data_IF_179352088426
#
_entry.id   IF_179352088426
#
_cell.length_a   1.000
_cell.length_b   1.000
_cell.length_c   1.000
_cell.angle_alpha   90.00
_cell.angle_beta   90.00
_cell.angle_gamma   90.00
#
_symmetry.space_group_name_H-M   'P 1'
#
loop_
_entity.id
_entity.type
_entity.pdbx_description
1 polymer ?
#
# COMPACT_ATOMS: atom_id res chain seq x y z
N UNK A 1 -26.47 4.63 4.42
CA UNK A 1 -25.53 6.08 5.42
C UNK A 1 -24.32 6.20 4.38
N UNK A 2 -24.01 7.02 3.56
CA UNK A 2 -22.71 6.98 3.31
C UNK A 2 -21.80 7.77 4.09
N UNK A 3 -20.34 7.61 5.40
CA UNK A 3 -19.87 7.94 5.53
C UNK A 3 -18.44 8.79 4.87
N UNK A 4 -18.80 9.91 4.47
CA UNK A 4 -17.63 10.67 3.52
C UNK A 4 -16.53 11.25 4.94
N UNK A 5 -15.26 11.12 4.54
CA UNK A 5 -14.34 11.56 4.74
C UNK A 5 -13.66 12.57 3.66
N UNK A 6 -13.04 13.36 4.58
CA UNK A 6 -12.34 14.65 3.49
C UNK A 6 -11.65 14.12 2.43
N UNK A 7 -11.85 14.19 1.31
CA UNK A 7 -11.10 13.90 0.17
C UNK A 7 -11.95 12.74 -1.00
N UNK A 8 -13.19 12.16 -0.07
CA UNK A 8 -14.05 11.13 -0.79
C UNK A 8 -14.87 11.58 -1.73
N UNK A 9 -15.01 12.95 -1.62
CA UNK A 9 -15.71 13.80 -2.27
C UNK A 9 -15.53 13.04 -3.68
N UNK A 10 -14.44 13.89 -4.32
CA UNK A 10 -13.89 12.99 -5.83
C UNK A 10 -14.58 12.14 -6.13
N UNK A 11 -14.39 11.08 -5.62
CA UNK A 11 -14.51 9.30 -5.89
C UNK A 11 -16.21 9.48 -5.72
N UNK A 12 -16.90 9.74 -4.82
CA UNK A 12 -18.15 9.83 -5.30
C UNK A 12 -18.69 10.85 -6.03
N UNK A 13 -18.00 11.70 -6.61
CA UNK A 13 -18.81 12.05 -8.30
C UNK A 13 -18.70 11.50 -9.18
N UNK A 14 -17.80 10.61 -9.31
CA UNK A 14 -17.09 9.93 -10.29
C UNK A 14 -18.37 8.64 -10.27
N UNK A 15 -18.36 8.10 -8.49
CA UNK A 15 -19.33 6.69 -8.39
C UNK A 15 -20.85 7.39 -9.26
N UNK A 16 -21.28 8.62 -9.07
CA UNK A 16 -22.52 9.83 -9.21
C UNK A 16 -22.54 9.88 -10.67
N UNK A 17 -21.56 9.59 -11.36
CA UNK A 17 -21.73 10.19 -12.96
C UNK A 17 -21.60 8.28 -13.15
N UNK A 18 -21.21 7.20 -12.86
CA UNK A 18 -21.29 5.94 -13.54
C UNK A 18 -22.96 5.48 -12.84
N UNK A 19 -23.33 6.04 -11.74
CA UNK A 19 -24.80 5.51 -11.55
C UNK A 19 -25.71 6.53 -12.71
N UNK A 20 -25.69 7.64 -13.00
CA UNK A 20 -26.05 8.23 -13.64
C UNK A 20 -25.90 7.19 -15.27
N UNK A 21 -25.16 6.86 -15.48
CA UNK A 21 -24.99 6.48 -16.93
C UNK A 21 -25.61 5.27 -16.87
N UNK A 22 -25.95 4.35 -15.63
CA UNK A 22 -25.95 3.17 -15.90
C UNK A 22 -27.15 2.64 -14.69
N UNK A 23 -28.16 3.42 -15.04
CA UNK A 23 -29.67 3.22 -14.15
C UNK A 23 -30.27 2.33 -13.73
N UNK A 24 -29.96 1.20 -14.37
CA UNK A 24 -30.43 -0.21 -14.42
C UNK A 24 -29.54 -1.42 -13.94
N UNK A 25 -28.03 -0.35 -13.13
CA UNK A 25 -27.42 -1.41 -12.60
C UNK A 25 -27.46 -1.54 -11.15
N UNK A 26 -27.01 -2.67 -10.34
CA UNK A 26 -27.21 -2.82 -9.09
C UNK A 26 -25.92 -2.13 -8.11
N UNK A 27 -25.85 -1.00 -7.87
CA UNK A 27 -24.42 -0.22 -7.89
C UNK A 27 -24.29 -0.13 -6.21
N UNK A 28 -23.37 0.07 -5.69
CA UNK A 28 -22.73 -0.07 -4.24
C UNK A 28 -21.71 0.98 -3.89
N UNK A 29 -21.49 2.05 -3.31
CA UNK A 29 -20.57 2.91 -2.96
C UNK A 29 -19.74 2.61 -1.39
N UNK A 30 -18.49 2.27 -1.15
CA UNK A 30 -17.74 1.92 0.05
C UNK A 30 -17.02 2.93 0.26
N UNK A 31 -16.57 4.00 0.79
CA UNK A 31 -15.77 5.06 1.36
C UNK A 31 -14.95 4.61 2.21
N UNK A 32 -13.96 5.35 2.68
CA UNK A 32 -13.07 4.76 3.46
C UNK A 32 -13.39 4.80 4.62
N UNK A 33 -13.14 4.27 5.50
CA UNK A 33 -13.62 3.82 6.90
C UNK A 33 -15.36 3.63 6.90
N UNK A 34 -16.21 3.75 6.32
CA UNK A 34 -17.23 3.03 6.01
C UNK A 34 -16.97 2.03 6.67
N UNK A 35 -16.88 1.09 7.21
CA UNK A 35 -17.22 -0.02 8.09
C UNK A 35 -18.31 -0.49 7.33
N UNK A 36 -17.91 -1.58 6.46
CA UNK A 36 -18.40 -3.04 6.68
C UNK A 36 -19.52 -3.31 5.59
N UNK A 37 -19.02 -3.53 4.38
CA UNK A 37 -20.19 -4.41 3.92
C UNK A 37 -20.34 -5.53 4.59
N UNK A 38 -19.40 -6.25 5.47
CA UNK A 38 -19.67 -6.79 6.76
C UNK A 38 -20.98 -6.45 7.56
N UNK A 39 -21.35 -5.45 7.87
CA UNK A 39 -22.43 -5.00 8.62
C UNK A 39 -23.70 -4.23 7.95
N UNK A 40 -23.78 -5.19 6.39
CA UNK A 40 -25.12 -4.90 5.42
C UNK A 40 -25.56 -5.85 5.87
N UNK A 41 -27.02 -6.74 7.07
CA UNK A 41 -27.55 -7.81 7.11
C UNK A 41 -28.56 -7.94 5.86
N UNK A 42 -28.29 -7.68 4.62
CA UNK A 42 -29.14 -7.94 3.37
C UNK A 42 -28.23 -8.25 2.35
N UNK A 43 -28.55 -9.12 1.15
CA UNK A 43 -27.55 -9.35 0.28
C UNK A 43 -27.41 -8.19 -0.75
N UNK A 44 -26.18 -8.33 -1.09
CA UNK A 44 -25.68 -7.33 -1.73
C UNK A 44 -26.11 -7.12 -3.46
N UNK A 45 -25.71 -8.26 -3.97
CA UNK A 45 -25.95 -8.74 -4.91
C UNK A 45 -27.27 -8.88 -5.76
N UNK A 46 -27.79 -9.14 -6.85
CA UNK A 46 -28.91 -9.43 -7.73
C UNK A 46 -28.85 -10.14 -8.39
N UNK A 47 -29.53 -11.13 -9.00
CA UNK A 47 -28.82 -11.76 -10.28
C UNK A 47 -29.42 -11.52 -11.57
N UNK A 48 -30.53 -10.62 -11.57
CA UNK A 48 -31.49 -9.91 -12.44
C UNK A 48 -30.63 -8.86 -13.12
N UNK A 49 -29.55 -8.20 -12.28
CA UNK A 49 -29.01 -6.85 -12.95
C UNK A 49 -27.34 -7.14 -12.84
N UNK A 50 -26.48 -6.46 -13.71
CA UNK A 50 -25.22 -6.51 -13.27
C UNK A 50 -24.92 -5.64 -12.28
N UNK A 51 -24.01 -6.28 -11.33
CA UNK A 51 -24.12 -5.38 -9.86
C UNK A 51 -22.40 -4.66 -10.20
N UNK A 52 -21.93 -4.25 -9.74
CA UNK A 52 -21.27 -2.80 -9.96
C UNK A 52 -20.52 -2.56 -8.65
N UNK A 53 -19.49 -2.80 -7.31
CA UNK A 53 -18.76 -2.50 -5.83
C UNK A 53 -17.37 -1.78 -6.49
N UNK A 54 -18.04 -0.47 -5.66
CA UNK A 54 -16.89 0.57 -5.31
C UNK A 54 -16.29 0.57 -4.12
N UNK A 55 -15.29 -0.02 -3.74
CA UNK A 55 -14.44 0.23 -2.53
C UNK A 55 -13.08 0.76 -2.72
N UNK A 56 -13.35 1.80 -1.49
CA UNK A 56 -12.15 2.79 -1.29
C UNK A 56 -10.67 2.31 -0.42
N UNK A 57 -11.50 1.00 0.52
CA UNK A 57 -10.78 1.16 1.32
C UNK A 57 -10.56 -0.66 1.19
N UNK A 58 -9.50 -1.02 2.19
CA UNK A 58 -9.05 -2.53 2.22
C UNK A 58 -10.12 -3.74 2.48
N UNK A 59 -10.39 -4.11 1.47
CA UNK A 59 -11.80 -5.06 1.54
C UNK A 59 -11.20 -6.59 3.22
N UNK A 60 -11.88 -6.44 4.03
CA UNK A 60 -11.98 -7.78 5.35
C UNK A 60 -12.02 -9.13 4.54
N UNK A 61 -11.40 -9.95 4.45
CA UNK A 61 -11.44 -11.64 4.53
C UNK A 61 -12.86 -11.74 4.46
N UNK A 62 -13.77 -11.62 5.39
CA UNK A 62 -15.19 -11.97 5.69
C UNK A 62 -16.01 -11.23 4.39
N UNK A 63 -15.43 -10.09 4.47
CA UNK A 63 -16.32 -9.65 2.88
C UNK A 63 -16.27 -10.28 1.81
N UNK A 64 -15.04 -10.65 1.35
CA UNK A 64 -14.51 -11.31 0.08
C UNK A 64 -15.25 -12.77 0.07
N UNK A 65 -15.11 -13.34 0.58
CA UNK A 65 -15.59 -14.35 1.35
C UNK A 65 -17.47 -14.51 0.95
N UNK A 66 -18.01 -13.67 1.91
CA UNK A 66 -19.12 -13.22 1.39
C UNK A 66 -19.48 -12.94 0.13
N UNK A 67 -18.95 -12.14 -0.70
CA UNK A 67 -18.88 -11.78 -2.14
C UNK A 67 -18.83 -12.85 -3.00
N UNK A 68 -17.95 -13.63 -2.71
CA UNK A 68 -18.07 -15.21 -3.20
C UNK A 68 -18.56 -16.05 -3.62
N UNK A 69 -19.59 -16.26 -2.34
CA UNK A 69 -20.30 -16.66 -2.04
C UNK A 69 -21.88 -16.61 -3.14
N UNK A 70 -21.90 -15.32 -2.68
CA UNK A 70 -23.32 -14.00 -3.06
C UNK A 70 -23.54 -14.95 -4.72
N UNK A 71 -22.12 -14.15 -5.45
CA UNK A 71 -21.72 -14.54 -6.81
C UNK A 71 -22.55 -15.56 -7.13
N UNK A 72 -21.70 -16.44 -6.62
CA UNK A 72 -21.69 -18.13 -7.09
C UNK A 72 -23.04 -18.68 -6.42
N UNK A 73 -23.95 -18.20 -5.47
CA UNK A 73 -25.53 -19.00 -5.35
C UNK A 73 -26.32 -18.29 -5.72
N UNK A 74 -26.39 -17.03 -6.61
CA UNK A 74 -27.29 -15.97 -7.46
C UNK A 74 -26.81 -16.43 -8.95
N UNK A 75 -25.62 -16.83 -9.60
CA UNK A 75 -24.77 -16.78 -10.58
C UNK A 75 -24.97 -15.37 -11.08
N UNK A 76 -24.57 -13.98 -10.50
CA UNK A 76 -24.36 -13.19 -10.28
C UNK A 76 -23.18 -12.30 -10.76
N UNK A 77 -23.17 -11.44 -11.92
CA UNK A 77 -22.54 -10.88 -12.68
C UNK A 77 -21.96 -9.90 -11.41
N UNK A 78 -20.32 -9.48 -11.40
CA UNK A 78 -20.09 -8.74 -10.45
C UNK A 78 -18.97 -7.91 -10.86
N UNK A 79 -18.86 -6.58 -10.92
CA UNK A 79 -17.43 -5.58 -10.92
C UNK A 79 -17.17 -5.15 -9.93
N UNK A 80 -15.83 -5.69 -9.20
CA UNK A 80 -15.20 -4.99 -8.37
C UNK A 80 -14.31 -3.82 -8.40
N UNK A 81 -14.46 -2.78 -8.06
CA UNK A 81 -13.74 -1.79 -8.29
C UNK A 81 -13.03 -0.71 -6.92
N UNK A 82 -11.62 -1.46 -6.78
CA UNK A 82 -11.66 -1.31 -5.71
C UNK A 82 -10.11 -0.67 -5.51
N UNK A 83 -9.95 -0.62 -3.96
CA UNK A 83 -8.80 0.44 -4.01
C UNK A 83 -7.51 -0.94 -4.16
N UNK A 84 -7.84 -1.88 -3.74
CA UNK A 84 -6.80 -3.11 -3.98
C UNK A 84 -6.98 -3.91 -5.72
N UNK A 85 -6.05 -4.42 -5.67
CA UNK A 85 -5.93 -5.42 -6.98
C UNK A 85 -5.78 -6.94 -6.50
N UNK A 86 -6.01 -7.62 -7.45
CA UNK A 86 -6.06 -9.06 -7.65
C UNK A 86 -7.16 -9.52 -5.82
N UNK A 87 -7.83 -9.09 -5.98
CA UNK A 87 -9.04 -9.25 -4.61
C UNK A 87 -8.89 -10.28 -4.54
N UNK A 88 -9.94 -10.89 -5.31
CA UNK A 88 -10.97 -12.48 -5.40
C UNK A 88 -9.99 -13.68 -5.74
N UNK A 89 -9.35 -13.34 -6.86
CA UNK A 89 -8.45 -14.30 -7.93
C UNK A 89 -9.60 -15.26 -8.60
N UNK A 90 -10.61 -14.84 -9.01
CA UNK A 90 -12.08 -15.64 -9.26
C UNK A 90 -12.55 -15.01 -10.40
N UNK A 91 -12.34 -15.67 -11.53
CA UNK A 91 -12.47 -15.75 -12.97
C UNK A 91 -14.03 -15.07 -13.34
N UNK A 92 -14.81 -15.21 -12.01
CA UNK A 92 -16.12 -14.94 -12.26
C UNK A 92 -16.35 -13.48 -11.86
N UNK A 93 -15.39 -12.98 -11.38
CA UNK A 93 -15.79 -11.64 -10.62
C UNK A 93 -14.84 -10.84 -11.70
N UNK A 94 -15.53 -9.69 -12.04
CA UNK A 94 -14.48 -8.86 -12.35
C UNK A 94 -13.89 -7.89 -12.14
N UNK A 95 -12.56 -7.46 -12.06
CA UNK A 95 -11.63 -6.76 -11.01
C UNK A 95 -10.98 -5.76 -11.58
N UNK A 96 -11.58 -4.44 -11.32
CA UNK A 96 -10.97 -3.16 -11.79
C UNK A 96 -10.03 -2.76 -10.69
N UNK A 97 -8.92 -2.20 -10.32
CA UNK A 97 -7.91 -1.28 -9.22
C UNK A 97 -8.28 -0.07 -10.32
N UNK A 98 -8.96 0.83 -8.69
CA UNK A 98 -8.98 2.24 -8.82
C UNK A 98 -7.88 3.34 -8.36
N UNK A 99 -7.21 2.79 -7.30
CA UNK A 99 -6.43 3.36 -7.01
C UNK A 99 -6.67 4.55 -5.48
N UNK A 100 -7.48 4.00 -4.87
CA UNK A 100 -8.69 4.91 -4.21
C UNK A 100 -7.31 5.80 -3.30
N UNK A 101 -6.49 5.23 -2.30
CA UNK A 101 -5.83 5.53 -1.22
C UNK A 101 -4.13 6.02 -1.80
N UNK A 102 -4.10 5.27 -2.97
CA UNK A 102 -2.65 6.02 -3.81
C UNK A 102 -2.81 7.21 -4.22
N UNK A 103 -4.00 7.44 -5.28
CA UNK A 103 -4.05 9.11 -5.94
C UNK A 103 -4.65 9.80 -4.57
N UNK A 104 -5.51 9.50 -3.63
CA UNK A 104 -5.75 11.24 -3.37
C UNK A 104 -4.70 10.95 -2.60
N UNK A 105 -3.38 10.50 -2.00
CA UNK A 105 -2.62 10.64 -1.31
C UNK A 105 -1.21 11.32 -2.13
N UNK A 106 -1.16 10.84 -3.36
CA UNK A 106 -0.26 11.23 -4.19
C UNK A 106 -1.04 12.65 -4.71
N UNK A 107 -2.34 12.87 -4.73
CA UNK A 107 -2.98 14.27 -5.29
C UNK A 107 -2.46 15.29 -4.28
N UNK A 108 -1.90 15.08 -2.72
CA UNK A 108 -1.78 15.87 -1.75
C UNK A 108 -0.26 16.25 -1.91
N UNK A 109 0.85 15.38 -2.76
CA UNK A 109 2.04 15.91 -2.70
C UNK A 109 2.51 16.18 -3.88
N UNK A 110 1.54 16.17 -4.98
CA UNK A 110 1.87 16.46 -6.52
C UNK A 110 2.38 17.99 -6.71
N UNK A 111 1.66 18.51 -5.56
CA UNK A 111 2.18 20.15 -6.15
C UNK A 111 3.30 20.81 -4.80
N UNK A 112 3.63 19.88 -4.07
CA UNK A 112 4.86 20.29 -3.16
C UNK A 112 6.26 20.55 -3.93
N UNK A 113 6.97 21.37 -3.00
CA UNK A 113 8.03 21.59 -3.87
C UNK A 113 9.21 20.47 -4.18
N UNK A 114 9.76 20.51 -4.80
CA UNK A 114 10.95 19.45 -4.99
C UNK A 114 11.63 19.05 -3.86
N UNK A 115 12.45 18.37 -3.67
CA UNK A 115 13.19 17.85 -2.86
C UNK A 115 14.64 17.66 -3.05
N UNK A 116 14.99 18.76 -2.41
CA UNK A 116 16.61 18.96 -3.35
C UNK A 116 17.56 17.83 -2.51
N UNK A 117 17.79 16.77 -3.27
CA UNK A 117 18.74 15.45 -2.67
C UNK A 117 19.68 16.53 -1.93
N UNK A 118 20.33 16.17 -1.11
CA UNK A 118 22.17 15.92 -0.76
C UNK A 118 22.60 14.76 0.75
N UNK A 119 22.86 14.02 -0.40
CA UNK A 119 23.65 12.71 -0.01
C UNK A 119 24.83 13.42 0.83
N UNK A 120 24.97 12.45 2.30
CA UNK A 120 26.05 12.47 2.78
C UNK A 120 26.81 11.15 3.48
N UNK A 121 27.37 11.09 3.13
CA UNK A 121 28.08 10.28 4.52
C UNK A 121 27.92 9.63 5.66
N UNK A 122 27.75 10.89 6.14
CA UNK A 122 27.71 11.47 7.73
C UNK A 122 26.03 11.33 7.92
N UNK A 123 25.27 11.18 6.98
CA UNK A 123 23.44 11.19 7.52
C UNK A 123 23.47 9.62 6.82
N UNK A 124 22.16 9.54 7.26
CA UNK A 124 21.66 8.00 6.93
C UNK A 124 21.26 8.52 5.32
N UNK A 125 21.24 7.05 4.40
CA UNK A 125 21.24 6.87 3.31
C UNK A 125 19.94 6.13 2.68
N UNK A 126 19.53 5.17 3.82
CA UNK A 126 17.74 4.61 3.71
C UNK A 126 17.05 5.17 5.28
N UNK A 127 15.78 5.23 4.50
CA UNK A 127 14.75 5.12 5.50
C UNK A 127 14.05 3.80 5.03
N UNK A 128 13.16 4.01 6.55
CA UNK A 128 12.12 3.23 7.25
C UNK A 128 11.01 3.49 7.80
N UNK A 129 9.81 4.32 7.35
CA UNK A 129 8.98 4.47 8.16
C UNK A 129 7.52 3.97 8.66
N UNK A 130 7.56 3.43 9.22
CA UNK A 130 6.44 2.57 9.98
C UNK A 130 5.41 2.67 11.25
N UNK A 131 5.05 4.12 10.77
CA UNK A 131 3.70 4.98 11.61
C UNK A 131 2.97 4.43 12.30
N UNK A 132 2.43 3.38 11.45
CA UNK A 132 1.25 2.52 11.67
C UNK A 132 1.64 1.28 12.53
N UNK A 133 0.49 0.87 13.87
CA UNK A 133 0.80 0.24 14.24
C UNK A 133 0.33 -1.23 14.09
N UNK A 134 0.94 -1.75 13.65
CA UNK A 134 1.33 -3.27 12.85
C UNK A 134 2.11 -4.54 13.45
N UNK A 135 1.45 -6.00 13.29
CA UNK A 135 2.19 -6.77 14.04
C UNK A 135 3.86 -6.95 13.06
N UNK A 136 2.87 -7.38 11.55
CA UNK A 136 4.24 -6.96 9.94
C UNK A 136 5.23 -5.88 9.88
N UNK A 137 4.64 -4.73 10.36
CA UNK A 137 5.70 -4.07 10.71
C UNK A 137 7.15 -3.96 11.27
N UNK A 138 6.65 -4.92 13.13
CA UNK A 138 7.00 -5.05 13.42
C UNK A 138 8.57 -5.82 13.43
N UNK A 139 7.71 -6.97 12.69
CA UNK A 139 8.61 -7.93 11.52
C UNK A 139 9.52 -7.54 10.67
N UNK A 140 9.12 -6.67 9.80
CA UNK A 140 9.73 -5.98 8.97
C UNK A 140 11.33 -5.31 9.36
N UNK A 141 10.67 -4.50 10.69
CA UNK A 141 11.35 -3.47 11.56
C UNK A 141 12.82 -4.20 12.23
N UNK A 142 12.09 -6.06 12.86
CA UNK A 142 13.52 -7.05 13.03
C UNK A 142 14.16 -7.39 12.07
N UNK A 143 13.61 -7.56 11.21
CA UNK A 143 14.90 -7.99 9.66
C UNK A 143 15.36 -6.78 9.43
N UNK A 144 14.91 -5.81 9.51
CA UNK A 144 15.92 -4.23 9.49
C UNK A 144 16.89 -4.13 10.80
N UNK A 145 16.77 -4.35 11.92
CA UNK A 145 17.33 -4.46 12.69
C UNK A 145 18.76 -5.01 13.00
N UNK A 146 18.30 -6.78 11.95
CA UNK A 146 19.16 -7.75 12.25
C UNK A 146 20.21 -7.81 10.70
N UNK A 147 19.70 -7.65 9.95
CA UNK A 147 20.30 -7.39 8.66
C UNK A 147 20.93 -6.29 8.02
N UNK A 148 20.69 -5.22 8.07
CA UNK A 148 20.85 -3.58 8.01
C UNK A 148 21.45 -3.07 9.40
N UNK A 149 23.26 -1.93 8.72
CA UNK A 149 23.62 -0.95 9.70
C UNK A 149 22.50 0.02 9.68
N UNK A 150 22.23 0.35 10.89
CA UNK A 150 21.50 0.91 11.98
C UNK A 150 22.05 2.12 11.25
N UNK A 151 23.49 2.50 11.55
CA UNK A 151 24.41 4.13 11.69
C UNK A 151 23.63 4.46 10.09
N UNK A 152 23.67 3.40 9.23
CA UNK A 152 23.33 4.14 7.80
C UNK A 152 22.30 4.60 6.99
N UNK A 153 20.75 4.54 8.71
CA UNK A 153 19.74 4.17 8.23
C UNK A 153 18.78 5.04 9.61
N UNK A 154 17.98 5.57 9.47
CA UNK A 154 16.41 6.08 9.86
C UNK A 154 15.49 5.22 9.94
N UNK A 155 14.90 4.47 11.08
CA UNK A 155 14.44 3.70 11.31
C UNK A 155 13.30 3.97 12.36
N UNK A 156 12.00 3.91 11.94
CA UNK A 156 10.61 4.56 12.66
C UNK A 156 9.75 3.49 12.90
N UNK A 157 9.81 2.87 14.48
CA UNK A 157 8.59 1.86 14.60
C UNK A 157 7.68 1.67 15.80
N UNK A 158 6.40 1.90 15.34
CA UNK A 158 5.54 1.85 16.80
C UNK A 158 5.56 0.09 17.31
N UNK A 159 6.22 -0.33 18.50
CA UNK A 159 6.49 -1.30 19.05
C UNK A 159 5.46 -1.82 20.04
N UNK A 160 4.08 -1.01 20.17
CA UNK A 160 3.01 -1.38 21.20
C UNK A 160 2.55 -2.28 20.92
N UNK A 161 1.74 -2.92 19.93
CA UNK A 161 1.40 -3.85 18.99
C UNK A 161 2.15 -4.90 19.46
N UNK A 162 3.35 -4.93 19.29
CA UNK A 162 4.05 -6.33 19.45
C UNK A 162 4.66 -6.74 21.20
N UNK A 163 4.24 -6.04 22.15
CA UNK A 163 4.33 -6.19 23.38
C UNK A 163 3.44 -7.11 24.04
N UNK A 164 2.58 -7.50 23.78
CA UNK A 164 1.92 -8.94 24.19
C UNK A 164 2.74 -10.55 23.91
N UNK A 165 3.35 -9.72 22.74
CA UNK A 165 4.62 -11.09 22.47
C UNK A 165 5.76 -11.42 22.94
N UNK A 166 6.35 -12.38 23.62
CA UNK A 166 7.57 -12.23 24.29
C UNK A 166 8.36 -12.89 22.74
N UNK A 167 8.11 -13.59 22.59
CA UNK A 167 8.62 -14.05 21.03
C UNK A 167 8.64 -13.49 19.94
N UNK A 168 9.50 -13.64 18.91
CA UNK A 168 9.47 -13.11 17.28
C UNK A 168 8.33 -14.15 16.97
N UNK A 169 8.75 -15.59 17.23
CA UNK A 169 8.13 -16.51 17.19
C UNK A 169 6.28 -16.62 17.20
N UNK A 170 6.36 -15.66 18.73
CA UNK A 170 4.93 -15.38 18.95
C UNK A 170 4.26 -14.42 18.02
N UNK A 171 4.86 -13.25 18.10
CA UNK A 171 4.43 -12.32 17.43
C UNK A 171 4.32 -13.11 15.41
N UNK A 172 5.11 -13.55 15.43
CA UNK A 172 4.97 -14.02 14.02
C UNK A 172 3.47 -14.90 13.92
N UNK A 173 3.54 -16.17 14.21
CA UNK A 173 2.41 -17.13 15.02
C UNK A 173 1.03 -16.48 15.23
N UNK A 174 1.11 -15.75 16.39
CA UNK A 174 -0.41 -15.21 16.91
C UNK A 174 -0.55 -13.55 16.58
N UNK A 175 0.21 -12.79 15.89
CA UNK A 175 0.42 -11.22 16.16
C UNK A 175 -0.19 -11.36 14.04
N UNK A 176 1.13 -11.82 13.73
CA UNK A 176 0.76 -11.63 11.96
C UNK A 176 -0.04 -13.04 11.96
N UNK A 177 -0.56 -13.77 12.13
CA UNK A 177 -0.93 -15.42 11.97
C UNK A 177 -0.51 -15.61 10.92
N UNK A 178 0.44 -15.52 10.22
CA UNK A 178 1.70 -16.23 9.08
C UNK A 178 2.25 -18.02 9.95
N UNK A 179 2.38 -18.77 8.96
CA UNK A 179 2.47 -19.91 8.86
C UNK A 179 3.95 -20.58 9.33
N UNK A 180 4.84 -19.59 8.89
CA UNK A 180 6.17 -19.85 8.81
C UNK A 180 6.90 -19.22 9.63
N UNK A 181 7.66 -20.12 10.54
CA UNK A 181 8.57 -19.32 11.58
C UNK A 181 9.33 -18.91 11.48
N UNK A 182 9.38 -17.54 11.95
CA UNK A 182 11.13 -16.40 11.51
C UNK A 182 11.95 -17.22 12.05
N UNK A 183 12.97 -16.71 11.40
CA UNK A 183 14.71 -16.87 11.61
C UNK A 183 15.06 -16.65 13.19
N UNK A 184 15.34 -18.37 13.62
CA UNK A 184 15.64 -18.08 15.35
C UNK A 184 16.93 -17.10 15.48
N UNK A 185 18.18 -16.59 14.70
CA UNK A 185 19.18 -15.92 15.27
C UNK A 185 18.78 -14.45 15.11
N UNK A 186 17.03 -13.84 14.58
CA UNK A 186 16.79 -12.68 15.44
C UNK A 186 15.49 -12.77 16.47
N UNK A 187 15.91 -13.62 17.35
CA UNK A 187 14.93 -13.33 18.83
C UNK A 187 15.47 -12.50 19.57
N UNK A 188 16.58 -12.62 19.63
CA UNK A 188 17.88 -11.56 20.28
C UNK A 188 17.79 -9.96 19.63
N UNK A 189 17.56 -9.87 18.58
CA UNK A 189 17.36 -8.72 17.82
C UNK A 189 15.54 -8.11 18.33
N UNK A 190 15.28 -8.83 17.92
CA UNK A 190 13.50 -8.65 18.59
C UNK A 190 13.38 -7.98 19.63
N UNK A 191 13.83 -8.68 20.50
CA UNK A 191 14.33 -7.97 22.31
C UNK A 191 14.77 -6.22 22.26
N UNK A 192 15.80 -6.53 21.57
CA UNK A 192 16.49 -5.11 21.06
C UNK A 192 15.07 -3.75 20.70
N UNK A 193 14.44 -4.48 19.68
CA UNK A 193 13.27 -3.97 18.72
C UNK A 193 12.46 -3.33 20.15
N UNK A 194 11.84 -4.47 20.89
CA UNK A 194 10.85 -4.24 21.76
C UNK A 194 11.57 -3.02 23.00
N UNK A 195 12.50 -2.93 23.17
CA UNK A 195 13.28 -2.17 24.38
C UNK A 195 14.02 -0.63 23.27
N UNK A 196 13.87 -0.65 22.44
CA UNK A 196 14.27 0.40 21.57
C UNK A 196 13.13 1.67 22.01
N UNK A 197 14.28 2.83 22.70
CA UNK A 197 12.93 4.21 22.76
C UNK A 197 12.50 4.38 21.68
N UNK A 198 11.44 5.21 21.61
CA UNK A 198 10.26 5.79 20.58
C UNK A 198 11.14 6.88 20.63
N UNK A 199 11.80 7.47 19.50
CA UNK A 199 12.95 8.59 19.42
C UNK A 199 11.48 9.52 19.43
N UNK A 200 12.06 10.81 20.14
CA UNK A 200 11.17 11.69 20.68
C UNK A 200 10.49 12.59 19.85
N UNK A 201 10.66 12.80 18.28
CA UNK A 201 9.97 13.38 16.94
C UNK A 201 8.53 12.74 16.82
N UNK A 202 8.38 11.41 18.18
CA UNK A 202 7.15 10.73 17.98
C UNK A 202 5.64 11.22 18.67
N UNK A 203 6.51 11.78 20.18
CA UNK A 203 5.56 12.32 20.91
C UNK A 203 4.97 13.65 20.35
N UNK A 204 5.41 14.60 19.38
CA UNK A 204 5.35 15.49 18.57
C UNK A 204 4.50 14.84 17.25
N UNK A 205 4.67 14.66 16.49
CA UNK A 205 3.79 13.61 15.31
C UNK A 205 2.47 13.23 15.81
N UNK A 206 1.94 12.44 17.39
CA UNK A 206 1.31 11.97 17.74
C UNK A 206 0.52 12.88 18.09
N UNK A 207 0.72 13.98 18.80
CA UNK A 207 0.00 15.70 19.31
C UNK A 207 -0.06 16.32 17.98
N UNK A 208 0.41 16.47 17.56
CA UNK A 208 0.13 17.04 15.69
C UNK A 208 -0.82 16.50 15.10
N UNK A 209 -0.77 14.98 15.31
CA UNK A 209 -2.13 14.64 14.53
C UNK A 209 -3.12 14.34 14.91
N UNK A 210 -3.02 14.40 16.34
CA UNK A 210 -4.13 14.39 17.61
C UNK A 210 -4.70 16.01 17.51
N UNK A 211 -4.07 16.65 17.36
CA UNK A 211 -4.42 18.22 17.68
C UNK A 211 -5.10 18.45 16.30
N UNK A 212 -4.71 18.41 15.28
CA UNK A 212 -4.75 19.08 14.15
C UNK A 212 -5.59 18.47 13.29
N UNK A 213 -6.78 17.23 13.65
CA UNK A 213 -7.32 16.33 13.18
C UNK A 213 -7.03 15.84 12.21
N UNK A 214 -6.94 14.73 11.66
CA UNK A 214 -6.69 13.86 10.03
C UNK A 214 -6.27 15.04 9.23
N UNK A 215 -4.87 15.38 9.83
CA UNK A 215 -3.91 16.15 8.92
C UNK A 215 -3.05 15.77 7.42
N UNK A 216 -4.02 16.46 6.97
CA UNK A 216 -3.85 16.28 5.46
C UNK A 216 -2.24 16.14 5.69
N UNK A 217 -1.93 14.88 4.75
CA UNK A 217 -0.76 14.34 4.71
C UNK A 217 0.76 15.21 4.21
N UNK A 218 0.31 15.74 3.15
CA UNK A 218 1.01 16.96 2.33
C UNK A 218 1.97 17.33 3.47
N UNK A 219 1.28 18.34 4.78
CA UNK A 219 1.45 18.76 5.87
C UNK A 219 2.54 18.67 7.01
N UNK A 220 2.14 17.09 6.83
CA UNK A 220 3.00 16.26 7.37
C UNK A 220 4.04 15.82 6.89
N UNK A 221 4.10 15.60 5.70
CA UNK A 221 5.48 15.29 5.24
C UNK A 221 6.44 16.81 5.05
N UNK A 222 5.96 17.91 4.70
CA UNK A 222 6.46 18.75 4.57
C UNK A 222 7.45 19.40 5.77
N UNK A 223 6.82 19.22 7.00
CA UNK A 223 7.13 19.60 8.37
C UNK A 223 7.84 18.82 9.48
N UNK A 224 7.67 16.81 8.76
CA UNK A 224 8.15 16.10 9.72
C UNK A 224 9.30 15.04 8.88
N UNK A 225 8.74 15.18 7.84
CA UNK A 225 9.32 14.29 6.75
C UNK A 225 10.30 14.55 5.72
N UNK A 226 10.02 15.94 5.09
CA UNK A 226 10.80 16.34 4.30
C UNK A 226 12.48 16.58 4.05
N UNK A 227 12.97 16.66 5.91
CA UNK A 227 13.68 16.68 6.24
C UNK A 227 14.85 15.36 6.06
N UNK A 228 14.17 14.28 6.10
CA UNK A 228 14.86 12.82 6.16
C UNK A 228 14.80 12.16 4.65
N UNK A 229 13.81 12.94 3.89
CA UNK A 229 14.14 12.80 2.73
C UNK A 229 15.29 13.52 1.81
N UNK A 230 15.93 14.11 2.61
CA UNK A 230 17.00 15.49 1.74
C UNK A 230 18.33 14.61 1.67
N UNK A 231 18.74 13.59 2.77
CA UNK A 231 19.80 12.90 2.73
C UNK A 231 19.44 11.37 2.56
N UNK A 232 18.24 10.97 2.27
CA UNK A 232 18.15 9.45 1.72
C UNK A 232 17.67 9.17 0.57
N UNK A 233 18.35 8.02 0.16
CA UNK A 233 18.07 7.37 -1.45
C UNK A 233 17.51 6.27 -1.43
N UNK A 234 17.40 5.97 -0.42
CA UNK A 234 16.74 4.29 -0.24
C UNK A 234 15.65 4.25 0.57
N UNK A 235 14.39 4.11 0.31
CA UNK A 235 12.82 3.40 1.33
C UNK A 235 12.74 2.41 1.35
N UNK A 236 12.59 1.74 2.51
CA UNK A 236 11.83 -0.11 2.87
C UNK A 236 10.80 0.87 2.89
N UNK A 237 9.84 0.28 1.81
CA UNK A 237 8.30 0.74 2.03
C UNK A 237 7.47 0.02 2.55
N UNK A 238 7.23 -0.26 3.18
CA UNK A 238 6.44 -1.09 4.39
C UNK A 238 4.70 -0.69 4.14
N UNK A 239 4.08 -1.44 3.14
CA UNK A 239 2.79 -1.34 2.71
C UNK A 239 1.57 -1.47 3.75
N UNK A 240 0.20 -1.24 3.63
CA UNK A 240 -0.43 -1.43 4.59
C UNK A 240 -0.82 -2.86 5.01
N UNK A 241 -1.02 -3.38 3.46
CA UNK A 241 -1.48 -4.97 3.20
C UNK A 241 -0.59 -5.65 2.79
N UNK A 242 0.06 -6.31 3.82
CA UNK A 242 1.32 -7.50 3.91
C UNK A 242 0.63 -8.87 3.56
N UNK A 243 -0.21 -9.37 4.20
CA UNK A 243 -0.93 -10.71 4.57
C UNK A 243 -2.26 -10.04 4.81
N UNK A 244 -3.49 -11.38 4.97
CA UNK A 244 -4.65 -11.01 5.19
C UNK A 244 -4.53 -10.95 7.05
N UNK A 245 -5.15 -9.63 7.40
CA UNK A 245 -4.49 -10.32 9.28
C UNK A 245 -5.63 -10.90 9.93
N UNK A 246 -6.60 -11.41 9.10
CA UNK A 246 -7.19 -12.34 9.92
C UNK A 246 -6.85 -13.68 9.52
N UNK A 247 -6.53 -13.75 8.68
CA UNK A 247 -6.13 -15.89 8.39
C UNK A 247 -4.76 -16.05 8.13
N UNK A 248 -4.08 -14.85 8.09
CA UNK A 248 -2.35 -14.99 7.56
C UNK A 248 -2.39 -14.78 6.09
N UNK A 249 -3.56 -15.16 5.65
CA UNK A 249 -3.29 -15.64 4.21
C UNK A 249 -2.45 -14.42 2.91
N UNK A 250 -3.13 -15.20 1.58
CA UNK A 250 -2.40 -13.83 1.16
C UNK A 250 -3.12 -12.72 1.14
N UNK A 251 -2.80 -11.60 1.02
CA UNK A 251 -3.67 -10.04 0.68
C UNK A 251 -3.35 -9.99 -0.80
N UNK A 252 -4.67 -8.67 -0.85
CA UNK A 252 -4.36 -8.22 -2.20
C UNK A 252 -3.27 -7.25 -2.24
N UNK A 253 -2.72 -6.38 -3.54
CA UNK A 253 -2.23 -5.78 -3.73
C UNK A 253 -3.28 -4.53 -2.93
N UNK A 254 -2.80 -3.62 -2.17
CA UNK A 254 -2.59 -2.25 -1.60
C UNK A 254 -1.90 -1.34 -1.57
N UNK A 255 -1.70 -0.34 -2.33
CA UNK A 255 -0.50 0.65 -2.40
C UNK A 255 -0.99 1.64 -2.00
N UNK A 256 0.00 2.40 -0.76
CA UNK A 256 -0.57 3.60 -0.53
C UNK A 256 0.07 4.53 -0.36
N UNK A 257 0.52 5.75 0.75
CA UNK A 257 1.17 7.20 0.77
C UNK A 257 2.66 6.83 0.80
N UNK A 258 2.59 5.26 1.09
CA UNK A 258 4.02 5.10 1.58
C UNK A 258 5.01 4.70 0.12
N UNK A 259 4.62 4.35 -0.90
CA UNK A 259 5.11 4.44 -2.04
C UNK A 259 4.69 5.50 -2.86
N UNK A 260 3.81 6.12 -2.80
CA UNK A 260 3.88 7.79 -3.52
C UNK A 260 4.94 8.75 -2.95
N UNK A 261 5.18 8.70 -1.23
CA UNK A 261 6.27 8.96 -0.80
C UNK A 261 7.79 8.59 -1.20
N UNK A 262 7.66 7.52 -1.51
CA UNK A 262 9.22 7.44 -1.85
C UNK A 262 9.51 7.71 -3.55
N UNK A 263 8.30 7.60 -4.23
CA UNK A 263 8.56 7.98 -5.70
C UNK A 263 8.38 9.50 -5.57
N UNK A 264 7.87 10.50 -4.51
CA UNK A 264 7.86 11.88 -4.84
C UNK A 264 9.07 12.43 -4.57
N UNK A 265 9.47 11.61 -3.17
CA UNK A 265 10.90 12.03 -2.92
C UNK A 265 12.09 11.54 -3.53
N UNK A 266 12.32 10.91 -4.64
CA UNK A 266 13.22 10.17 -5.69
C UNK A 266 13.82 9.46 -5.04
N UNK A 267 13.28 8.01 -4.31
CA UNK A 267 13.90 7.42 -3.56
C UNK A 267 13.87 6.08 -4.10
N UNK A 268 15.11 4.93 -4.01
CA UNK A 268 14.60 3.72 -4.79
C UNK A 268 14.24 2.41 -3.52
N UNK A 269 12.71 2.08 -4.14
CA UNK A 269 12.03 1.87 -2.98
C UNK A 269 12.31 0.09 -2.31
N UNK A 270 12.43 -0.47 -1.81
CA UNK A 270 12.33 -1.82 -1.24
C UNK A 270 10.86 -2.25 -0.91
N UNK A 271 10.24 -2.51 -1.66
CA UNK A 271 8.54 -2.75 -1.14
C UNK A 271 8.10 -3.86 -0.54
N UNK A 272 7.89 -3.77 0.87
CA UNK A 272 7.34 -4.59 2.13
C UNK A 272 5.83 -5.17 1.97
N UNK A 273 5.32 -5.53 0.77
CA UNK A 273 3.85 -5.46 0.56
C UNK A 273 3.76 -6.90 0.44
N UNK A 274 2.30 -6.67 -0.02
CA UNK A 274 1.53 -8.41 -0.35
C UNK A 274 2.17 -8.86 -1.86
N UNK A 275 2.07 -10.02 -2.22
CA UNK A 275 2.64 -10.70 -2.88
C UNK A 275 1.78 -9.74 -4.35
N UNK A 276 3.23 -9.91 -5.49
CA UNK A 276 3.08 -9.33 -6.98
C UNK A 276 3.10 -7.49 -6.78
N UNK A 277 3.27 -6.87 -5.34
CA UNK A 277 3.39 -5.82 -5.20
C UNK A 277 3.79 -4.98 -6.31
N UNK A 278 5.16 -5.65 -6.53
CA UNK A 278 6.11 -4.65 -7.03
C UNK A 278 6.32 -5.04 -8.76
N UNK A 279 5.99 -6.27 -9.26
CA UNK A 279 5.28 -6.59 -10.44
C UNK A 279 4.04 -5.74 -10.64
N UNK A 280 2.98 -5.46 -9.78
CA UNK A 280 2.03 -4.32 -10.05
C UNK A 280 2.15 -3.22 -10.15
N UNK A 281 3.78 -2.40 -9.62
CA UNK A 281 3.97 -1.67 -9.80
C UNK A 281 4.28 -1.30 -11.16
N UNK A 282 5.11 -2.29 -11.68
CA UNK A 282 5.96 -2.04 -13.19
C UNK A 282 5.03 -2.76 -14.15
N UNK A 283 3.90 -3.63 -14.23
CA UNK A 283 2.37 -3.20 -14.85
C UNK A 283 1.90 -1.61 -15.24
N UNK A 284 2.13 -1.03 -14.33
CA UNK A 284 1.54 0.59 -14.19
C UNK A 284 2.69 1.46 -14.99
N UNK A 285 3.88 0.91 -15.16
CA UNK A 285 4.72 1.38 -16.17
C UNK A 285 5.96 2.04 -15.00
N UNK A 286 5.94 1.90 -13.76
CA UNK A 286 7.23 2.33 -12.83
C UNK A 286 8.29 1.09 -13.07
N UNK A 287 9.23 2.08 -13.05
CA UNK A 287 10.64 1.19 -13.07
C UNK A 287 11.15 1.19 -11.56
N UNK A 288 10.83 0.07 -11.17
CA UNK A 288 11.53 -0.62 -9.92
C UNK A 288 13.21 -1.22 -9.91
N UNK A 289 13.76 -0.77 -10.59
CA UNK A 289 14.91 -1.31 -10.61
C UNK A 289 15.63 -2.12 -10.19
N UNK A 290 15.14 -3.58 -11.09
CA UNK A 290 15.66 -4.50 -10.66
C UNK A 290 16.95 -5.05 -11.47
N UNK A 291 17.38 -3.76 -12.23
CA UNK A 291 19.59 -3.74 -12.13
C UNK A 291 19.80 -3.86 -10.97
N UNK A 292 19.69 -3.43 -10.26
CA UNK A 292 20.08 -3.24 -8.97
C UNK A 292 19.16 -3.33 -7.63
N UNK A 293 18.00 -3.44 -7.48
CA UNK A 293 17.34 -4.14 -6.21
C UNK A 293 16.83 -5.43 -7.07
N UNK A 294 17.33 -6.70 -6.02
CA UNK A 294 16.66 -7.88 -6.39
C UNK A 294 15.00 -8.02 -6.02
N UNK A 295 14.13 -8.50 -6.62
CA UNK A 295 12.73 -8.37 -6.54
C UNK A 295 12.40 -9.51 -6.57
N UNK A 296 13.10 -10.85 -6.52
CA UNK A 296 12.58 -11.84 -6.50
C UNK A 296 11.80 -12.86 -5.44
N UNK A 297 11.75 -11.70 -3.88
CA UNK A 297 10.83 -12.06 -2.77
C UNK A 297 9.42 -11.60 -3.39
N UNK A 298 9.07 -10.65 -4.30
CA UNK A 298 7.80 -10.49 -4.63
C UNK A 298 6.99 -11.74 -5.25
N UNK A 299 7.76 -12.39 -5.77
CA UNK A 299 6.75 -13.74 -5.97
C UNK A 299 6.78 -15.13 -5.19
N UNK A 300 7.54 -14.53 -3.76
CA UNK A 300 7.42 -15.47 -2.01
C UNK A 300 5.59 -15.34 -2.02
N UNK A 301 5.19 -17.27 -1.64
CA UNK A 301 4.08 -16.87 -1.13
C UNK A 301 4.18 -16.66 0.39
N UNK A 302 4.93 -16.88 1.07
CA UNK A 302 4.84 -16.82 2.30
C UNK A 302 5.32 -15.42 2.71
N UNK A 303 4.58 -14.62 3.92
CA UNK A 303 4.64 -13.17 3.98
C UNK A 303 6.46 -13.25 5.15
N UNK A 304 6.25 -14.20 5.78
CA UNK A 304 7.63 -14.20 6.53
C UNK A 304 8.96 -14.68 5.70
N UNK A 305 9.02 -15.32 4.99
CA UNK A 305 9.83 -15.35 4.07
C UNK A 305 10.18 -14.23 2.68
N UNK A 306 8.89 -13.61 2.65
CA UNK A 306 9.08 -12.30 1.26
C UNK A 306 9.76 -11.14 1.98
N UNK A 307 9.29 -11.08 3.73
CA UNK A 307 9.82 -9.40 4.37
C UNK A 307 11.50 -10.06 4.48
N UNK A 308 11.72 -10.85 4.94
CA UNK A 308 13.17 -11.22 5.30
C UNK A 308 13.67 -11.38 3.75
N UNK A 309 13.23 -12.23 2.76
CA UNK A 309 14.23 -11.87 1.30
C UNK A 309 14.40 -10.10 1.18
N UNK A 310 13.18 -9.91 1.14
CA UNK A 310 13.16 -8.17 0.60
C UNK A 310 14.20 -7.65 0.99
N UNK A 311 14.59 -7.38 2.66
CA UNK A 311 15.69 -6.73 3.20
C UNK A 311 17.10 -7.81 3.09
N UNK A 312 17.28 -8.71 3.24
CA UNK A 312 18.74 -9.56 3.39
C UNK A 312 19.01 -9.69 1.88
N UNK A 313 18.37 -9.90 0.77
CA UNK A 313 18.66 -9.35 -0.75
C UNK A 313 19.16 -8.56 -0.98
N UNK A 314 18.89 -7.63 -0.47
CA UNK A 314 18.95 -6.19 -0.66
C UNK A 314 20.51 -5.52 0.44
N UNK A 315 20.55 -5.85 1.03
CA UNK A 315 21.88 -5.49 2.26
C UNK A 315 22.96 -4.97 1.89
N UNK A 316 23.10 -5.08 0.55
CA UNK A 316 24.19 -4.08 0.18
C UNK A 316 23.93 -2.78 -0.33
N UNK A 317 22.96 -2.54 -0.71
CA UNK A 317 22.53 -0.96 -0.71
C UNK A 317 21.87 -0.44 0.31
N UNK A 318 21.55 -0.95 1.63
CA UNK A 318 21.39 -0.66 2.86
C UNK A 318 22.49 -0.24 3.73
N UNK A 319 23.89 -1.13 3.40
CA UNK A 319 25.14 -1.66 4.48
C UNK A 319 26.31 -0.16 3.59
N UNK A 320 26.15 0.00 2.33
CA UNK A 320 27.14 0.44 1.74
C UNK A 320 26.71 1.57 1.00
N UNK A 321 27.14 3.11 1.76
CA UNK A 321 26.61 4.37 1.14
C UNK A 321 27.39 4.55 -0.16
N UNK A 322 28.23 3.97 -0.17
CA UNK A 322 28.66 4.55 -2.20
C UNK A 322 28.27 3.75 -2.80
N UNK A 323 27.87 2.47 -2.57
CA UNK A 323 26.93 1.48 -3.57
C UNK A 323 25.32 1.98 -3.92
N UNK A 324 25.03 2.52 -2.61
CA UNK A 324 23.63 3.35 -2.53
C UNK A 324 23.85 4.78 -3.75
N UNK A 325 24.42 5.20 -3.18
CA UNK A 325 24.85 6.37 -4.02
C UNK A 325 24.68 6.67 -5.66
N UNK A 326 25.68 5.32 -5.43
CA UNK A 326 25.94 5.16 -7.20
C UNK A 326 25.07 3.94 -7.55
N UNK A 327 24.07 3.55 -7.43
CA UNK A 327 23.20 3.20 -7.50
C UNK A 327 22.08 4.07 -8.39
N UNK A 328 21.69 5.22 -7.02
CA UNK A 328 20.45 6.41 -6.81
C UNK A 328 21.17 7.31 -8.23
N UNK A 329 22.38 7.89 -8.35
CA UNK A 329 22.80 8.60 -9.05
C UNK A 329 22.52 7.79 -10.51
N UNK A 330 23.10 6.41 -10.73
CA UNK A 330 22.80 6.02 -12.49
C UNK A 330 21.38 6.06 -12.79
N UNK A 331 20.45 6.34 -11.55
CA UNK A 331 18.96 5.35 -12.11
C UNK A 331 18.52 7.29 -11.61
N UNK A 332 18.87 8.26 -11.49
CA UNK A 332 18.30 9.65 -11.23
C UNK A 332 17.66 9.70 -12.44
N UNK A 333 17.49 9.75 -13.38
CA UNK A 333 16.52 9.99 -14.32
C UNK A 333 15.23 8.73 -14.91
N UNK A 334 15.62 7.36 -14.23
CA UNK A 334 14.85 6.95 -14.35
C UNK A 334 13.48 6.98 -12.81
N UNK A 335 14.32 7.94 -11.60
CA UNK A 335 13.38 8.33 -10.37
C UNK A 335 12.70 9.36 -10.90
N UNK A 336 13.00 10.32 -11.77
CA UNK A 336 12.27 11.60 -12.43
C UNK A 336 11.08 11.24 -13.60
N UNK A 337 11.37 9.69 -14.08
CA UNK A 337 10.39 9.57 -15.00
C UNK A 337 9.51 8.95 -14.24
N UNK A 338 9.47 8.23 -13.07
CA UNK A 338 8.54 7.49 -12.09
C UNK A 338 7.69 8.48 -11.01
N UNK A 339 8.29 9.66 -10.81
CA UNK A 339 7.36 11.21 -10.72
C UNK A 339 6.75 11.43 -11.50
N UNK A 340 7.35 11.90 -12.81
CA UNK A 340 6.12 12.25 -13.56
C UNK A 340 5.04 11.64 -14.35
N UNK A 341 5.52 9.89 -14.28
CA UNK A 341 4.75 9.43 -14.70
C UNK A 341 3.60 9.17 -13.46
N UNK A 342 3.59 9.23 -12.30
CA UNK A 342 2.83 9.48 -11.11
C UNK A 342 1.53 10.89 -11.11
N UNK A 343 2.73 12.08 -11.62
CA UNK A 343 1.64 12.70 -12.10
C UNK A 343 0.84 13.00 -13.10
N UNK A 344 0.87 12.18 -14.11
CA UNK A 344 0.54 11.71 -15.65
C UNK A 344 -0.99 11.38 -14.98
N UNK A 345 -0.45 10.26 -14.16
CA UNK A 345 -1.75 9.33 -13.83
C UNK A 345 -2.47 9.84 -13.07
N UNK A 346 -2.23 10.41 -12.06
CA UNK A 346 -3.25 11.84 -11.07
C UNK A 346 -3.51 12.54 -11.97
N UNK A 347 -3.10 12.78 -12.97
CA UNK A 347 -3.87 14.22 -14.12
C UNK A 347 -4.76 13.54 -14.82
N UNK A 348 -4.39 11.90 -14.98
CA UNK A 348 -5.60 11.00 -16.23
C UNK A 348 -6.73 11.18 -15.00
N UNK A 349 -6.76 10.31 -13.83
CA UNK A 349 -7.73 10.14 -12.64
C UNK A 349 -8.14 11.34 -12.45
N UNK A 350 -7.85 12.43 -12.06
CA UNK A 350 -8.59 13.61 -11.85
C UNK A 350 -9.80 13.88 -12.70
N UNK A 351 -9.04 13.78 -14.20
CA UNK A 351 -9.78 14.74 -15.43
C UNK A 351 -10.52 13.20 -15.55
N UNK A 352 -10.65 11.85 -14.97
CA UNK A 352 -11.60 10.45 -15.57
C UNK A 352 -11.79 10.04 -16.48
N UNK A 353 -10.08 10.63 -16.89
CA UNK A 353 -9.51 9.93 -18.38
C UNK A 353 -8.23 8.83 -18.11
N UNK A 354 -9.06 7.51 -18.55
CA UNK A 354 -8.52 6.34 -18.19
C UNK A 354 -8.21 5.99 -17.05
N UNK A 355 -9.75 5.57 -16.25
CA UNK A 355 -10.20 4.56 -15.56
C UNK A 355 -10.73 3.46 -16.72
N UNK A 356 -9.47 2.67 -17.28
CA UNK A 356 -9.57 1.47 -18.23
C UNK A 356 -11.27 1.15 -17.99
N UNK A 357 -11.71 0.96 -16.53
CA UNK A 357 -13.02 0.56 -16.51
C UNK A 357 -14.30 1.18 -16.57
N UNK A 358 -14.49 2.41 -16.91
CA UNK A 358 -15.32 2.99 -17.35
C UNK A 358 -15.60 2.70 -19.03
N UNK A 359 -14.60 2.61 -19.72
CA UNK A 359 -14.45 2.67 -20.75
C UNK A 359 -14.92 0.77 -21.14
N UNK A 360 -14.12 -0.23 -20.30
CA UNK A 360 -14.21 -1.58 -20.51
C UNK A 360 -15.94 -2.14 -20.13
N UNK A 361 -16.17 -1.56 -18.90
CA UNK A 361 -17.97 -1.25 -18.64
C UNK A 361 -18.85 -0.96 -19.83
N UNK A 362 -18.40 0.38 -20.18
CA UNK A 362 -19.41 1.01 -21.29
C UNK A 362 -19.26 -0.57 -22.62
N UNK A 363 -18.10 -0.89 -23.24
CA UNK A 363 -17.67 -1.62 -24.11
C UNK A 363 -18.95 -3.15 -23.82
N UNK A 364 -18.74 -3.24 -22.65
CA UNK A 364 -19.45 -4.83 -21.94
C UNK A 364 -20.63 -4.68 -21.92
N UNK A 365 -20.96 -3.87 -21.74
CA UNK A 365 -23.02 -3.57 -21.48
C UNK A 365 -23.02 -2.86 -23.09
N UNK A 366 -22.52 -1.86 -23.99
CA UNK A 366 -23.05 -2.10 -25.28
C UNK A 366 -22.91 -3.51 -26.34
N UNK A 367 -21.72 -4.22 -26.04
CA UNK A 367 -21.54 -5.83 -26.43
C UNK A 367 -23.09 -6.22 -26.32
N UNK A 368 -23.33 -6.47 -24.93
CA UNK A 368 -24.85 -7.28 -24.59
C UNK A 368 -25.94 -6.33 -24.86
N UNK A 369 -26.14 -5.29 -25.17
CA UNK A 369 -27.46 -4.97 -25.52
C UNK A 369 -27.59 -5.09 -27.11
N UNK A 370 -26.13 -4.93 -27.90
CA UNK A 370 -26.56 -5.50 -29.03
C UNK A 370 -27.11 -7.17 -29.45
N UNK A 371 -26.78 -7.82 -28.71
CA UNK A 371 -26.92 -9.18 -28.45
C UNK A 371 -28.97 -9.58 -28.63
N UNK A 372 -29.89 -8.47 -27.65
CA UNK A 372 -31.22 -8.82 -27.72
C UNK A 372 -31.49 -8.13 -28.94
#
# INVERSE_FOLDING_TARGET
MIHRRPGDERFFEIYQACVNKNPNNNMHFFGHGANNIDNIDRDLLTADKPNIIFSLDLSHHKTRQRIKKEVSEKQAELWWIGAEYDVFGDEAIKESWWGGEFFLQANEYINLPEITKEPSNKSPHWISLTLGPRHSRVYSSTCLMHYADLDKGEMRVKTHMAKPYNSLNDLVAKGCKWNTPPNTEMEATYAKVLTRPWWGTQRFLWQTYNQLGHCNNATNFEQYLRHLYRTTMVEIVNETAIADEETGNRAPVFLTEKITNSIHALNIPIVCGAKHTVKFLESMGFDCFRGHINHEYDDEEDSTIRIEKAIKDNMKILNDYNFAKKVWETNYNALKKNKDLLKSLLHNFANGKNIPMLDDINEFYLAKSTQI
#
